data_IF_542698062614
#
_entry.id   IF_542698062614
#
_cell.length_a   1.000
_cell.length_b   1.000
_cell.length_c   1.000
_cell.angle_alpha   90.00
_cell.angle_beta   90.00
_cell.angle_gamma   90.00
#
_symmetry.space_group_name_H-M   'P 1'
#
loop_
_entity.id
_entity.type
_entity.pdbx_description
1 polymer ?
#
# COMPACT_ATOMS: atom_id res chain seq x y z
N UNK A 1 -21.24 0.81 19.17
CA UNK A 1 -21.87 1.56 18.10
C UNK A 1 -23.33 1.41 18.32
N UNK A 2 -24.16 2.39 18.21
CA UNK A 2 -25.61 1.89 18.64
C UNK A 2 -26.21 1.10 17.72
N UNK A 3 -27.02 0.18 18.49
CA UNK A 3 -28.48 -0.70 17.71
C UNK A 3 -29.11 -0.38 17.68
N UNK A 4 -29.59 0.14 16.35
CA UNK A 4 -30.75 0.69 15.73
C UNK A 4 -31.97 -0.76 15.48
N UNK A 5 -33.14 -0.34 15.81
CA UNK A 5 -34.39 -1.33 15.52
C UNK A 5 -35.42 -0.67 14.05
N UNK A 6 -35.23 -1.94 13.38
CA UNK A 6 -36.18 -1.54 12.28
C UNK A 6 -37.54 -1.52 12.34
N UNK A 7 -38.25 -1.42 11.47
CA UNK A 7 -39.66 -1.12 11.41
C UNK A 7 -40.63 -2.21 11.91
N UNK A 8 -40.02 -3.57 11.57
CA UNK A 8 -40.15 -4.83 11.36
C UNK A 8 -40.44 -5.26 13.21
N UNK A 9 -39.57 -4.39 14.13
CA UNK A 9 -39.26 -4.80 15.28
C UNK A 9 -37.39 -5.62 15.73
N UNK A 10 -36.96 -5.34 14.64
CA UNK A 10 -35.46 -6.07 15.02
C UNK A 10 -34.09 -5.14 15.23
N UNK A 11 -33.91 -5.28 15.92
CA UNK A 11 -32.46 -4.63 16.30
C UNK A 11 -31.25 -5.32 15.32
N UNK A 12 -30.63 -4.12 14.86
CA UNK A 12 -29.43 -4.65 13.56
C UNK A 12 -28.30 -3.22 13.86
N UNK A 13 -26.83 -3.13 13.46
CA UNK A 13 -26.18 -2.73 13.51
C UNK A 13 -26.36 -1.63 12.21
N UNK A 14 -26.76 -0.61 12.29
CA UNK A 14 -26.26 0.56 11.24
C UNK A 14 -25.34 0.41 10.32
N UNK A 15 -24.90 0.27 8.99
CA UNK A 15 -23.89 0.22 8.42
C UNK A 15 -23.35 -1.33 8.21
N UNK A 16 -23.43 -2.12 8.99
CA UNK A 16 -23.17 -3.74 8.94
C UNK A 16 -24.12 -4.63 8.09
N UNK A 17 -23.69 -5.02 7.29
CA UNK A 17 -24.12 -6.49 6.83
C UNK A 17 -24.88 -7.29 7.67
N UNK A 18 -26.01 -7.88 7.48
CA UNK A 18 -26.57 -8.93 8.34
C UNK A 18 -25.64 -9.93 8.66
N UNK A 19 -26.06 -10.94 9.69
CA UNK A 19 -25.03 -11.66 9.87
C UNK A 19 -24.89 -12.78 8.80
N UNK A 20 -23.86 -13.62 9.05
CA UNK A 20 -23.91 -15.12 8.47
C UNK A 20 -24.36 -15.81 8.64
N UNK A 21 -24.82 -16.00 9.80
CA UNK A 21 -25.48 -16.87 10.52
C UNK A 21 -27.29 -17.10 10.09
N UNK A 22 -27.20 -15.47 10.64
CA UNK A 22 -28.50 -14.93 9.67
C UNK A 22 -29.21 -15.37 8.86
N UNK A 23 -28.08 -15.30 7.39
CA UNK A 23 -28.53 -15.27 6.29
C UNK A 23 -28.76 -16.91 5.91
N UNK A 24 -28.33 -17.54 7.17
CA UNK A 24 -28.09 -19.34 6.29
C UNK A 24 -29.53 -19.72 7.22
N UNK A 25 -29.88 -18.99 8.40
CA UNK A 25 -31.47 -19.61 8.92
C UNK A 25 -32.40 -19.08 7.93
N UNK A 26 -32.00 -18.14 7.40
CA UNK A 26 -33.01 -17.27 6.26
C UNK A 26 -32.70 -18.10 4.67
N UNK A 27 -31.99 -19.39 4.45
CA UNK A 27 -31.94 -19.71 3.06
C UNK A 27 -32.11 -21.27 3.25
N UNK A 28 -31.70 -21.66 4.70
CA UNK A 28 -32.85 -23.11 5.22
C UNK A 28 -34.21 -23.05 5.43
N UNK A 29 -34.26 -22.08 5.78
CA UNK A 29 -36.13 -21.70 5.99
C UNK A 29 -36.74 -21.73 4.84
N UNK A 30 -36.03 -20.93 3.91
CA UNK A 30 -36.45 -20.99 2.06
C UNK A 30 -36.77 -22.21 1.71
N UNK A 31 -35.39 -23.25 1.65
CA UNK A 31 -35.58 -24.65 1.19
C UNK A 31 -36.46 -25.14 2.08
N UNK A 32 -36.67 -25.38 3.33
CA UNK A 32 -37.63 -25.92 4.39
C UNK A 32 -38.91 -25.61 3.30
N UNK A 33 -39.37 -24.58 3.67
CA UNK A 33 -40.78 -24.40 3.29
C UNK A 33 -40.48 -24.01 1.37
N UNK A 34 -40.29 -24.78 0.59
CA UNK A 34 -40.51 -25.40 -0.59
C UNK A 34 -39.80 -24.82 -1.58
N UNK A 35 -39.11 -24.14 -1.77
CA UNK A 35 -38.23 -23.30 -2.73
C UNK A 35 -36.85 -23.94 -3.30
N UNK A 36 -37.10 -23.57 -5.01
CA UNK A 36 -36.68 -24.74 -5.38
C UNK A 36 -35.28 -24.26 -5.58
N UNK A 37 -34.28 -24.60 -5.58
CA UNK A 37 -32.65 -24.68 -5.55
C UNK A 37 -32.00 -24.53 -6.87
N UNK A 38 -32.65 -25.21 -7.91
CA UNK A 38 -32.33 -25.21 -9.22
C UNK A 38 -33.00 -24.42 -9.89
N UNK A 39 -34.23 -23.69 -9.99
CA UNK A 39 -35.01 -22.79 -10.65
C UNK A 39 -35.46 -21.37 -9.79
N UNK A 40 -35.05 -21.34 -8.52
CA UNK A 40 -35.00 -20.24 -7.94
C UNK A 40 -36.13 -19.94 -7.71
N UNK A 41 -37.23 -20.67 -8.32
CA UNK A 41 -39.11 -20.51 -7.91
C UNK A 41 -39.22 -20.38 -6.33
N UNK A 42 -40.05 -19.72 -6.00
CA UNK A 42 -40.41 -19.60 -4.66
C UNK A 42 -41.70 -19.76 -4.34
N UNK A 43 -42.23 -20.85 -3.24
CA UNK A 43 -43.57 -20.28 -3.21
C UNK A 43 -44.62 -19.40 -2.89
N UNK A 44 -45.48 -18.78 -3.63
CA UNK A 44 -46.65 -17.65 -3.43
C UNK A 44 -46.54 -17.64 -1.83
N UNK A 45 -46.04 -16.56 -1.38
CA UNK A 45 -46.38 -15.86 0.67
C UNK A 45 -45.01 -16.42 0.99
N UNK A 46 -44.09 -17.31 0.59
CA UNK A 46 -43.20 -17.65 1.60
C UNK A 46 -42.14 -16.39 1.96
N UNK A 47 -41.76 -15.89 0.95
CA UNK A 47 -41.10 -14.67 0.94
C UNK A 47 -41.11 -13.61 2.36
N UNK A 48 -42.90 -13.27 2.34
CA UNK A 48 -43.79 -12.95 3.26
C UNK A 48 -43.17 -13.46 5.20
N UNK A 49 -44.05 -14.40 4.41
CA UNK A 49 -43.85 -15.40 6.31
C UNK A 49 -42.11 -15.23 6.64
N UNK A 50 -41.15 -15.39 5.79
CA UNK A 50 -39.91 -15.78 6.28
C UNK A 50 -39.71 -14.25 6.84
N UNK A 51 -40.25 -13.38 6.24
CA UNK A 51 -39.89 -11.87 6.41
C UNK A 51 -40.38 -11.41 8.07
N UNK A 52 -41.41 -12.06 8.08
CA UNK A 52 -42.07 -11.27 9.03
C UNK A 52 -41.57 -12.37 10.48
N UNK A 53 -41.27 -14.15 10.27
CA UNK A 53 -40.62 -14.43 11.10
C UNK A 53 -39.23 -13.98 12.13
N UNK A 54 -38.63 -13.48 10.47
CA UNK A 54 -36.78 -13.31 11.37
C UNK A 54 -37.15 -11.75 11.29
N UNK A 55 -38.29 -10.82 11.25
CA UNK A 55 -38.52 -9.83 11.17
C UNK A 55 -37.46 -8.79 10.79
N UNK A 56 -37.19 -8.91 9.57
CA UNK A 56 -36.94 -8.35 8.38
C UNK A 56 -37.63 -7.61 7.27
N UNK A 57 -36.99 -6.83 6.30
CA UNK A 57 -37.46 -5.93 5.23
C UNK A 57 -37.87 -7.86 4.15
N UNK A 58 -38.71 -7.78 3.69
CA UNK A 58 -38.97 -8.54 2.82
C UNK A 58 -38.32 -8.71 1.37
N UNK A 59 -37.76 -7.04 1.19
CA UNK A 59 -36.52 -7.52 0.19
C UNK A 59 -35.28 -8.06 0.22
N UNK A 60 -34.71 -7.85 1.71
CA UNK A 60 -33.79 -8.20 2.04
C UNK A 60 -33.72 -10.00 2.31
N UNK A 61 -35.09 -10.66 2.50
CA UNK A 61 -34.84 -11.97 2.15
C UNK A 61 -34.82 -12.43 0.44
N UNK A 62 -35.43 -11.67 -0.12
CA UNK A 62 -35.31 -11.91 -1.29
C UNK A 62 -34.05 -11.77 -2.22
N UNK A 63 -33.20 -10.65 -1.84
CA UNK A 63 -32.01 -10.45 -1.99
C UNK A 63 -30.73 -11.76 -1.45
N UNK A 64 -30.68 -11.82 -0.57
CA UNK A 64 -30.40 -13.44 0.56
C UNK A 64 -30.70 -14.83 -0.14
N UNK A 65 -31.95 -14.97 -0.74
CA UNK A 65 -32.29 -16.06 -1.76
C UNK A 65 -31.62 -16.05 -3.55
N UNK A 66 -32.60 -15.04 -3.91
CA UNK A 66 -31.69 -14.63 -5.41
C UNK A 66 -29.81 -14.70 -5.45
N UNK A 67 -29.38 -14.46 -4.06
CA UNK A 67 -27.78 -14.35 -4.18
C UNK A 67 -27.46 -16.03 -3.68
N UNK A 68 -28.12 -16.79 -2.79
CA UNK A 68 -27.63 -17.89 -2.81
C UNK A 68 -28.02 -18.92 -4.03
N UNK A 69 -28.82 -18.28 -4.58
CA UNK A 69 -29.33 -19.27 -6.33
C UNK A 69 -28.26 -19.01 -7.16
N UNK A 70 -27.97 -17.67 -6.90
CA UNK A 70 -27.14 -17.51 -8.45
C UNK A 70 -25.18 -17.64 -7.58
N UNK A 71 -24.77 -17.28 -6.57
CA UNK A 71 -23.76 -17.19 -5.91
C UNK A 71 -23.23 -18.84 -5.68
N UNK A 72 -24.10 -19.83 -4.86
CA UNK A 72 -24.22 -20.44 -3.98
C UNK A 72 -23.28 -20.59 -2.96
N UNK A 73 -24.03 -18.97 -2.31
CA UNK A 73 -22.75 -18.48 -1.47
C UNK A 73 -23.74 -17.32 -0.56
N UNK A 74 -23.69 -17.88 0.81
CA UNK A 74 -24.31 -17.33 2.03
C UNK A 74 -23.91 -16.22 2.55
N UNK A 75 -22.40 -15.87 1.92
CA UNK A 75 -21.10 -15.12 2.48
C UNK A 75 -21.60 -13.77 1.79
N UNK A 76 -20.91 -12.79 2.66
CA UNK A 76 -21.57 -10.76 1.77
C UNK A 76 -20.99 -10.40 0.90
N UNK A 77 -21.69 -10.30 -0.09
CA UNK A 77 -20.67 -9.40 -1.11
C UNK A 77 -19.69 -8.52 -0.53
N UNK A 78 -18.43 -9.14 -1.14
CA UNK A 78 -17.31 -7.98 -0.96
C UNK A 78 -17.47 -6.06 -1.86
N UNK A 79 -17.57 -5.34 -0.88
CA UNK A 79 -18.07 -4.08 -2.01
C UNK A 79 -16.70 -4.33 -3.31
N UNK A 80 -17.31 -3.94 -4.38
CA UNK A 80 -16.51 -3.93 -5.17
C UNK A 80 -15.90 -3.03 -5.40
N UNK A 81 -14.45 -2.47 -5.50
CA UNK A 81 -13.96 -1.26 -5.93
C UNK A 81 -14.51 -0.79 -6.56
N UNK A 82 -15.43 -0.31 -7.07
CA UNK A 82 -16.40 1.01 -7.72
C UNK A 82 -15.02 1.41 -8.57
N UNK A 83 -15.01 1.82 -9.66
CA UNK A 83 -13.93 2.63 -10.53
C UNK A 83 -13.29 3.97 -9.85
N UNK A 84 -13.49 4.03 -8.67
CA UNK A 84 -12.71 5.19 -7.79
C UNK A 84 -11.12 4.33 -7.30
N UNK A 85 -11.59 3.01 -7.57
CA UNK A 85 -10.40 2.15 -7.05
C UNK A 85 -9.25 1.80 -8.55
N UNK A 86 -9.51 2.30 -9.61
CA UNK A 86 -8.52 2.14 -10.43
C UNK A 86 -7.22 2.85 -10.86
N UNK A 87 -6.46 2.19 -10.38
CA UNK A 87 -5.14 3.05 -9.97
C UNK A 87 -4.25 4.19 -11.16
N UNK A 88 -4.35 5.09 -11.09
CA UNK A 88 -4.15 6.29 -11.94
C UNK A 88 -2.78 5.94 -12.64
N UNK A 89 -1.91 4.88 -11.95
CA UNK A 89 -0.81 4.49 -12.17
C UNK A 89 -0.49 3.19 -12.56
N UNK A 90 -0.17 2.57 -13.62
CA UNK A 90 0.06 1.45 -13.80
C UNK A 90 0.92 0.78 -13.50
N UNK A 91 0.96 -0.75 -13.71
CA UNK A 91 2.60 -1.62 -13.17
C UNK A 91 3.78 -0.61 -13.65
N UNK A 92 4.01 -0.62 -15.09
CA UNK A 92 5.08 -0.06 -15.54
C UNK A 92 5.67 1.62 -15.03
N UNK A 93 4.60 2.32 -14.58
CA UNK A 93 4.57 3.12 -14.11
C UNK A 93 5.46 3.57 -12.70
N UNK A 94 4.76 2.30 -11.77
CA UNK A 94 5.08 1.86 -10.63
C UNK A 94 6.95 1.11 -10.36
N UNK A 95 6.83 0.63 -11.46
CA UNK A 95 8.66 0.14 -11.61
C UNK A 95 9.24 0.98 -12.05
N UNK A 96 9.06 2.23 -12.97
CA UNK A 96 9.87 3.12 -13.01
C UNK A 96 9.94 4.45 -11.80
N UNK A 97 9.13 4.51 -10.97
CA UNK A 97 9.47 4.84 -9.79
C UNK A 97 10.09 4.77 -9.03
N UNK A 98 9.99 2.75 -8.86
CA UNK A 98 10.73 2.34 -8.04
C UNK A 98 12.52 2.08 -8.72
N UNK A 99 12.47 2.36 -9.49
CA UNK A 99 14.12 2.35 -10.33
C UNK A 99 14.59 4.04 -10.00
N UNK A 100 13.97 4.35 -10.74
CA UNK A 100 14.75 6.21 -10.64
C UNK A 100 14.40 6.54 -8.91
N UNK A 101 13.59 5.91 -8.05
CA UNK A 101 14.14 5.98 -6.40
C UNK A 101 15.54 5.06 -5.80
N UNK A 102 15.59 4.12 -6.40
CA UNK A 102 16.79 3.27 -6.07
C UNK A 102 18.28 3.97 -7.00
N UNK A 103 18.18 4.42 -7.59
CA UNK A 103 19.13 5.33 -8.78
C UNK A 103 19.40 6.96 -7.69
N UNK A 104 18.30 7.41 -7.53
CA UNK A 104 18.52 8.91 -7.06
C UNK A 104 17.13 8.91 -5.63
N UNK A 105 18.08 8.55 -4.55
CA UNK A 105 17.00 8.30 -3.48
C UNK A 105 16.34 9.95 -3.36
N UNK A 106 17.22 10.78 -3.49
CA UNK A 106 17.18 12.24 -3.15
C UNK A 106 16.64 12.97 -3.75
N UNK A 107 15.67 12.15 -4.84
CA UNK A 107 14.72 13.10 -5.88
C UNK A 107 13.63 13.42 -5.62
N UNK A 108 13.03 14.63 -5.21
CA UNK A 108 11.83 15.36 -4.69
C UNK A 108 10.38 14.05 -5.74
N UNK A 109 9.35 14.28 -4.57
CA UNK A 109 8.00 13.46 -5.47
C UNK A 109 7.75 14.35 -6.72
N UNK A 110 7.89 16.03 -6.59
CA UNK A 110 7.88 17.00 -8.13
C UNK A 110 8.81 16.72 -9.30
N UNK A 111 9.89 16.45 -8.67
CA UNK A 111 10.86 16.30 -9.94
C UNK A 111 10.81 14.79 -10.48
N UNK A 112 10.02 13.76 -9.71
CA UNK A 112 10.03 12.05 -10.36
C UNK A 112 8.82 12.53 -10.86
N UNK A 113 7.72 13.33 -11.00
CA UNK A 113 6.10 13.37 -11.40
C UNK A 113 7.00 13.92 -12.69
N UNK A 114 7.58 14.76 -13.04
CA UNK A 114 8.72 15.22 -14.46
C UNK A 114 9.22 14.65 -14.73
N UNK A 115 9.82 13.37 -14.37
CA UNK A 115 10.41 12.45 -15.12
C UNK A 115 9.71 11.40 -15.36
N UNK A 116 8.82 11.21 -14.58
CA UNK A 116 7.30 9.88 -15.06
C UNK A 116 6.29 10.53 -16.25
N UNK A 117 6.06 11.76 -16.49
CA UNK A 117 5.91 12.36 -17.76
C UNK A 117 6.36 12.07 -19.10
N UNK A 118 7.86 12.15 -19.25
CA UNK A 118 8.16 12.22 -20.16
C UNK A 118 7.96 10.83 -20.52
N UNK A 119 8.24 9.60 -20.07
CA UNK A 119 8.22 8.60 -20.19
C UNK A 119 7.07 7.70 -20.23
N UNK A 120 5.75 8.27 -19.80
CA UNK A 120 4.41 7.85 -19.97
C UNK A 120 3.49 8.81 -19.75
N UNK A 121 3.45 9.45 -20.67
CA UNK A 121 2.14 10.88 -21.17
C UNK A 121 0.88 10.81 -20.62
N UNK A 122 0.42 9.00 -20.76
CA UNK A 122 -0.73 8.39 -19.79
C UNK A 122 -0.70 8.73 -18.29
N UNK A 123 0.28 9.19 -17.56
CA UNK A 123 0.57 9.48 -15.86
C UNK A 123 0.34 11.23 -15.94
N UNK A 124 0.23 11.99 -17.08
CA UNK A 124 -0.23 13.27 -16.77
C UNK A 124 -1.08 14.02 -15.84
N UNK A 125 -2.21 12.90 -15.74
CA UNK A 125 -2.99 13.49 -14.67
C UNK A 125 -2.89 13.11 -13.11
N UNK A 126 -1.63 12.38 -12.55
CA UNK A 126 -1.30 12.08 -12.11
C UNK A 126 -0.93 13.02 -10.70
N UNK A 127 -1.40 12.95 -9.96
CA UNK A 127 -0.73 13.81 -8.42
C UNK A 127 0.31 13.72 -8.04
N UNK A 128 0.92 14.71 -7.40
CA UNK A 128 2.10 14.48 -6.31
C UNK A 128 1.96 13.22 -5.12
N UNK A 129 0.93 13.65 -4.83
CA UNK A 129 0.21 12.93 -3.94
C UNK A 129 0.06 11.42 -3.93
N UNK A 130 -0.37 11.22 -5.16
CA UNK A 130 -0.43 9.70 -5.44
C UNK A 130 0.79 8.37 -5.59
N UNK A 131 1.68 9.42 -6.11
CA UNK A 131 3.46 9.34 -6.34
C UNK A 131 3.84 9.07 -5.02
N UNK A 132 3.37 9.69 -3.74
CA UNK A 132 3.98 9.50 -2.25
C UNK A 132 3.14 8.30 -1.86
N UNK A 133 2.08 8.24 -2.17
CA UNK A 133 0.92 7.21 -1.63
C UNK A 133 1.57 5.32 -2.34
N UNK A 134 1.92 5.61 -3.34
CA UNK A 134 2.55 4.70 -4.04
C UNK A 134 3.80 3.61 -3.80
N UNK A 135 4.65 5.55 -3.61
CA UNK A 135 5.99 5.06 -2.65
C UNK A 135 5.94 4.38 -1.09
N UNK A 136 5.08 4.86 -0.15
CA UNK A 136 4.43 4.11 0.40
C UNK A 136 3.72 3.06 0.48
N UNK A 137 2.93 2.90 -0.06
CA UNK A 137 1.93 1.56 0.03
C UNK A 137 2.33 0.30 -0.74
N UNK A 138 2.79 0.72 -1.88
CA UNK A 138 3.06 -0.14 -2.78
C UNK A 138 4.41 -0.81 -2.71
N UNK A 139 5.38 0.31 -2.22
CA UNK A 139 6.65 0.06 -2.60
C UNK A 139 7.53 -0.15 -1.36
N UNK A 140 7.02 0.06 -0.45
CA UNK A 140 7.04 0.26 1.08
C UNK A 140 8.32 0.80 1.72
N UNK A 141 8.74 2.27 0.57
CA UNK A 141 9.47 3.34 0.77
C UNK A 141 9.62 4.20 1.94
N UNK A 142 10.14 4.60 2.91
CA UNK A 142 10.43 5.56 4.18
C UNK A 142 11.49 6.74 3.82
N UNK A 143 10.88 7.54 4.38
CA UNK A 143 12.07 9.01 4.54
C UNK A 143 12.87 8.41 5.78
N UNK A 144 14.47 8.52 5.31
CA UNK A 144 15.30 8.47 6.07
C UNK A 144 16.65 9.44 5.47
N UNK A 145 17.37 9.67 7.05
CA UNK A 145 18.56 10.51 6.62
C UNK A 145 19.40 10.01 5.54
N UNK A 146 19.86 10.90 4.38
CA UNK A 146 20.72 9.89 3.62
C UNK A 146 22.09 9.56 3.73
N UNK A 147 22.93 8.77 3.38
CA UNK A 147 24.25 8.64 3.51
C UNK A 147 24.98 8.89 1.88
N UNK A 148 25.76 9.64 1.53
CA UNK A 148 26.47 9.83 0.58
C UNK A 148 27.98 9.82 0.88
N UNK A 149 28.59 8.49 0.41
CA UNK A 149 29.86 8.34 0.42
C UNK A 149 30.13 8.51 -0.80
N UNK A 150 31.89 9.22 -0.88
CA UNK A 150 32.32 9.89 -2.02
C UNK A 150 32.43 8.17 -2.96
N UNK A 151 32.38 8.81 -3.85
CA UNK A 151 32.65 7.24 -4.63
C UNK A 151 34.09 7.00 -5.36
N UNK A 152 35.27 7.57 -5.01
CA UNK A 152 36.55 8.11 -4.80
C UNK A 152 36.90 6.96 -3.93
N UNK A 153 36.11 6.54 -2.46
CA UNK A 153 36.74 6.60 -1.31
C UNK A 153 37.01 4.67 -1.86
N UNK A 154 35.87 3.95 -2.67
CA UNK A 154 35.85 2.70 -3.01
C UNK A 154 36.58 2.09 -4.19
N UNK A 155 37.62 3.03 -4.93
CA UNK A 155 38.38 2.80 -5.94
C UNK A 155 39.11 1.78 -4.89
N UNK A 156 40.12 0.65 -6.28
CA UNK A 156 40.83 -0.93 -5.36
C UNK A 156 42.01 0.20 -4.95
N UNK A 157 42.58 1.21 -5.82
CA UNK A 157 43.77 1.92 -5.42
C UNK A 157 43.69 2.55 -3.69
N UNK A 158 42.19 3.38 -3.52
CA UNK A 158 42.17 3.56 -1.99
C UNK A 158 41.82 2.83 -0.93
N UNK A 159 41.00 1.60 -1.44
CA UNK A 159 40.94 0.77 -0.71
C UNK A 159 42.57 -0.18 -0.10
N UNK A 160 43.10 -0.32 -0.79
CA UNK A 160 44.83 -0.38 -0.93
C UNK A 160 45.52 0.56 0.19
N UNK A 161 45.32 1.29 -0.43
CA UNK A 161 45.98 2.78 0.34
C UNK A 161 45.51 2.49 1.95
N UNK A 162 44.29 2.53 1.95
CA UNK A 162 43.37 2.77 3.75
C UNK A 162 43.85 1.25 4.11
N UNK A 163 44.01 -0.55 3.84
CA UNK A 163 44.20 -0.71 4.11
C UNK A 163 45.68 -0.79 4.69
N UNK A 164 46.60 -0.45 4.06
CA UNK A 164 48.07 -0.29 4.01
C UNK A 164 48.25 0.67 5.76
N UNK A 165 47.13 1.69 5.55
CA UNK A 165 47.06 2.57 6.37
C UNK A 165 46.87 1.67 8.27
N UNK A 166 45.68 1.35 7.48
CA UNK A 166 45.08 0.39 8.78
C UNK A 166 46.60 -0.40 9.75
N UNK A 167 47.20 -0.96 9.02
CA UNK A 167 48.04 -2.06 8.70
C UNK A 167 49.30 -1.22 9.74
N UNK A 168 49.79 -0.30 9.28
CA UNK A 168 50.63 0.51 9.97
C UNK A 168 50.20 1.10 11.46
N UNK A 169 48.83 1.77 11.19
CA UNK A 169 48.51 2.43 12.85
C UNK A 169 48.40 1.19 13.93
N UNK A 170 48.07 -0.07 13.42
CA UNK A 170 48.39 -1.44 14.37
C UNK A 170 49.09 -2.02 14.97
N UNK A 171 50.61 -1.16 14.37
CA UNK A 171 52.29 -1.42 14.72
C UNK A 171 52.32 -0.33 15.36
N UNK A 172 51.91 0.47 15.54
CA UNK A 172 52.37 1.78 16.35
C UNK A 172 51.28 2.15 17.80
N UNK A 173 51.80 2.32 19.05
CA UNK A 173 51.17 2.37 20.20
C UNK A 173 50.22 3.91 19.86
N UNK A 174 48.68 4.20 20.56
CA UNK A 174 48.47 5.43 20.26
C UNK A 174 48.95 6.44 20.28
N UNK A 175 49.91 7.10 21.10
CA UNK A 175 50.33 8.14 21.98
C UNK A 175 51.33 8.51 20.88
N UNK A 176 51.89 7.81 20.03
CA UNK A 176 53.11 8.39 18.84
C UNK A 176 52.11 8.62 17.71
N UNK A 177 50.76 8.75 17.52
CA UNK A 177 50.04 8.84 16.42
C UNK A 177 49.72 9.93 16.08
N UNK A 178 49.87 11.47 15.76
CA UNK A 178 49.50 12.52 15.97
C UNK A 178 48.35 12.45 14.46
N UNK A 179 47.03 12.85 14.48
CA UNK A 179 46.10 13.04 13.75
C UNK A 179 46.22 14.42 13.19
N UNK A 180 46.73 14.87 11.95
CA UNK A 180 46.46 16.38 11.82
C UNK A 180 45.17 16.42 10.78
N UNK A 181 44.23 17.16 10.42
CA UNK A 181 43.23 17.07 9.57
C UNK A 181 43.00 18.67 9.48
N UNK A 182 42.69 18.98 8.03
CA UNK A 182 42.27 20.26 7.91
C UNK A 182 40.68 20.73 7.42
N UNK A 183 40.08 21.38 8.11
CA UNK A 183 38.20 21.42 7.94
C UNK A 183 38.34 22.71 6.76
N UNK A 184 38.13 22.15 5.82
CA UNK A 184 37.54 23.18 4.63
C UNK A 184 35.97 23.52 5.32
N UNK A 185 35.59 24.69 5.16
CA UNK A 185 34.63 24.87 5.26
C UNK A 185 33.82 25.20 4.03
N UNK A 186 32.46 24.53 3.54
CA UNK A 186 31.73 24.84 2.81
C UNK A 186 30.73 25.95 2.82
N UNK A 187 30.67 26.90 1.55
CA UNK A 187 29.47 28.06 1.19
C UNK A 187 28.40 26.95 0.69
N UNK A 188 27.30 27.12 1.86
CA UNK A 188 25.96 26.60 1.45
C UNK A 188 25.71 25.86 0.28
N UNK A 189 26.24 24.55 0.51
CA UNK A 189 25.41 23.15 -0.66
C UNK A 189 24.31 23.06 -0.40
N UNK A 190 23.48 23.33 -1.24
CA UNK A 190 22.15 22.90 -1.57
C UNK A 190 21.84 21.49 -1.59
N UNK A 191 22.59 20.91 -0.96
CA UNK A 191 22.34 19.19 -1.03
C UNK A 191 21.35 18.43 -0.08
N UNK A 192 20.55 17.81 -0.57
CA UNK A 192 18.80 17.57 0.26
C UNK A 192 19.68 16.45 1.64
N UNK A 193 19.34 16.37 2.93
CA UNK A 193 19.72 15.70 3.69
C UNK A 193 18.80 14.07 3.90
N UNK A 194 18.19 14.02 3.15
CA UNK A 194 16.98 13.13 3.54
C UNK A 194 16.71 12.23 2.02
N UNK A 195 16.14 11.43 1.80
CA UNK A 195 15.86 10.84 0.69
C UNK A 195 14.93 9.41 1.12
N UNK A 196 14.28 8.93 -0.18
CA UNK A 196 13.56 7.71 0.40
C UNK A 196 14.34 6.40 -0.02
N UNK A 197 13.80 5.29 0.97
CA UNK A 197 14.51 4.05 0.40
C UNK A 197 13.36 3.06 1.22
N UNK A 198 13.58 2.08 0.83
CA UNK A 198 12.59 0.77 1.48
C UNK A 198 12.76 0.54 2.90
N UNK A 199 11.50 0.13 3.52
CA UNK A 199 12.12 -0.19 4.74
C UNK A 199 12.75 -1.51 5.18
N UNK A 200 13.31 -0.69 6.55
CA UNK A 200 14.46 -2.16 7.00
C UNK A 200 16.61 -1.89 5.85
N UNK A 201 16.20 -1.02 4.83
CA UNK A 201 17.25 -0.61 3.98
C UNK A 201 18.38 0.53 4.38
N UNK A 202 19.05 0.61 4.25
CA UNK A 202 20.07 2.51 4.42
C UNK A 202 19.11 3.03 3.28
N UNK A 203 19.20 4.08 3.16
CA UNK A 203 19.24 5.32 2.33
C UNK A 203 20.72 5.79 1.70
N UNK A 204 21.66 5.22 1.03
CA UNK A 204 22.56 5.36 0.50
C UNK A 204 22.55 6.00 -1.24
N UNK A 205 23.06 7.37 -1.70
CA UNK A 205 23.08 7.96 -2.38
C UNK A 205 24.32 8.57 -2.72
N UNK A 206 25.19 7.42 -3.91
CA UNK A 206 26.36 7.62 -3.92
C UNK A 206 26.44 8.83 -4.90
N UNK A 207 27.36 9.82 -4.01
CA UNK A 207 28.08 11.41 -4.62
C UNK A 207 28.67 11.05 -6.17
N UNK A 208 28.32 11.37 -7.30
CA UNK A 208 29.09 11.43 -8.40
C UNK A 208 29.80 13.05 -8.14
N UNK A 209 30.73 13.62 -7.61
CA UNK A 209 31.27 14.69 -7.51
C UNK A 209 31.43 15.14 -9.20
N UNK A 210 30.49 16.31 -9.53
CA UNK A 210 31.01 16.55 -11.04
C UNK A 210 31.88 17.23 -10.43
N UNK A 211 32.74 16.92 -10.83
CA UNK A 211 34.28 17.99 -11.26
C UNK A 211 33.52 19.28 -11.70
#
# INVERSE_FOLDING_TARGET
MATKKNIYGREYLAGKATGRDMRSLIVQEMIEAGANLKTGEVPRGVYTKIADKFKINRQSVTNFWKRYVSEGTISQKKKEKTMLGRRKLNEPDVRLIEFIKKENPSITARELKDTLLRYSPASANVDVSTIYRTMSRDLDFTFKRLHRPSGDRFTPRNMRYTQAYLDFCQTKRPHQIKFMDESGFKLVTANRNYGHSKKGEQCIEIGRFIE
#
